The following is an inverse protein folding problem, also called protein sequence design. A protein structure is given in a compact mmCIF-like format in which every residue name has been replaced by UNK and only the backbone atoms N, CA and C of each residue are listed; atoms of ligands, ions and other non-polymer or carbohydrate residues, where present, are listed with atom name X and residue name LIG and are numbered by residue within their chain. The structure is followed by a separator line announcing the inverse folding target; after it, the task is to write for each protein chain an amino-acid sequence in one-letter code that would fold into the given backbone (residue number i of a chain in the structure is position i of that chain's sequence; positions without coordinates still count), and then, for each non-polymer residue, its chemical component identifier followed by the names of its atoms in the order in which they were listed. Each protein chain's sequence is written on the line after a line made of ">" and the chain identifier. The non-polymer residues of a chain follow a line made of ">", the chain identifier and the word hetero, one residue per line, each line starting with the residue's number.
data_IF_513019926177
#
_entry.id   IF_513019926177
#
_cell.length_a   1.000
_cell.length_b   1.000
_cell.length_c   1.000
_cell.angle_alpha   90.00
_cell.angle_beta   90.00
_cell.angle_gamma   90.00
#
_symmetry.space_group_name_H-M   'P 1'
#
loop_
_entity.id
_entity.type
_entity.pdbx_description
1 polymer ?
#
# COMPACT_ATOMS: atom_id res chain seq x y z
N UNK A 1 -29.90 -8.55 -21.01
CA UNK A 1 -28.51 -9.51 -20.84
C UNK A 1 -27.83 -7.74 -20.64
N UNK A 2 -28.37 -7.40 -19.11
CA UNK A 2 -26.99 -6.31 -18.61
C UNK A 2 -25.79 -6.77 -18.60
N UNK A 3 -24.33 -6.37 -19.30
CA UNK A 3 -23.17 -6.42 -19.49
C UNK A 3 -22.91 -6.44 -18.21
N UNK A 4 -22.70 -7.67 -17.24
CA UNK A 4 -22.07 -7.83 -15.90
C UNK A 4 -21.16 -6.60 -15.42
N UNK A 5 -21.80 -5.61 -14.95
CA UNK A 5 -20.50 -4.01 -14.41
C UNK A 5 -19.64 -4.54 -13.56
N UNK A 6 -19.59 -5.64 -13.24
CA UNK A 6 -18.89 -6.04 -12.26
C UNK A 6 -17.83 -6.52 -12.08
N UNK A 7 -17.03 -6.27 -13.55
CA UNK A 7 -15.27 -6.76 -13.64
C UNK A 7 -14.62 -5.44 -14.55
N UNK A 8 -14.54 -4.44 -13.84
CA UNK A 8 -13.94 -3.10 -14.28
C UNK A 8 -12.40 -2.79 -14.38
N UNK A 9 -11.93 -3.90 -13.31
CA UNK A 9 -10.25 -4.33 -13.55
C UNK A 9 -10.39 -6.05 -13.98
N UNK A 10 -10.23 -6.21 -15.25
CA UNK A 10 -9.43 -7.50 -15.54
C UNK A 10 -8.49 -7.79 -15.67
N UNK A 11 -7.86 -7.24 -16.90
CA UNK A 11 -6.79 -7.00 -17.53
C UNK A 11 -5.58 -5.97 -16.71
N UNK A 12 -4.42 -6.85 -17.16
CA UNK A 12 -3.13 -6.23 -16.39
C UNK A 12 -3.15 -4.32 -17.38
N UNK A 13 -3.38 -4.25 -18.24
CA UNK A 13 -3.51 -2.89 -18.82
C UNK A 13 -5.03 -1.99 -18.00
N UNK A 14 -5.96 -2.43 -16.91
CA UNK A 14 -6.75 -1.45 -16.72
C UNK A 14 -6.64 -1.24 -15.37
N UNK A 15 -5.14 -1.39 -15.02
CA UNK A 15 -4.66 -1.21 -13.51
C UNK A 15 -4.01 0.12 -13.95
N UNK A 16 -3.43 0.56 -15.11
CA UNK A 16 -2.97 1.88 -15.30
C UNK A 16 -3.53 2.40 -15.88
N UNK A 17 -5.28 2.09 -16.32
CA UNK A 17 -6.06 3.43 -16.31
C UNK A 17 -6.60 4.18 -15.56
N UNK A 18 -6.43 5.15 -15.58
CA UNK A 18 -6.99 6.28 -14.42
C UNK A 18 -8.50 5.99 -13.80
N UNK A 19 -9.32 6.46 -15.63
CA UNK A 19 -10.76 6.01 -15.10
C UNK A 19 -11.11 4.57 -15.05
N UNK A 20 -10.82 3.97 -15.01
CA UNK A 20 -11.06 2.51 -14.87
C UNK A 20 -10.70 2.38 -12.95
N UNK A 21 -10.14 2.90 -12.46
CA UNK A 21 -9.48 2.92 -10.95
C UNK A 21 -10.33 4.04 -10.22
N UNK A 22 -10.73 4.97 -10.86
CA UNK A 22 -12.04 5.67 -10.60
C UNK A 22 -12.76 4.91 -10.31
N UNK A 23 -13.48 4.26 -11.48
CA UNK A 23 -15.02 3.48 -11.55
C UNK A 23 -14.69 2.12 -10.26
N UNK A 24 -13.59 1.47 -10.36
CA UNK A 24 -13.76 0.35 -9.47
C UNK A 24 -14.30 1.02 -7.94
N UNK A 25 -13.86 2.31 -8.04
CA UNK A 25 -13.80 2.57 -6.14
C UNK A 25 -15.69 2.51 -5.91
N UNK A 26 -16.42 2.90 -7.11
CA UNK A 26 -18.01 2.42 -6.72
C UNK A 26 -18.26 0.84 -6.33
N UNK A 27 -17.69 -0.01 -6.87
CA UNK A 27 -17.29 -1.39 -6.61
C UNK A 27 -17.28 -1.82 -5.15
N UNK A 28 -16.48 -1.10 -4.01
CA UNK A 28 -16.37 -1.40 -2.82
C UNK A 28 -17.22 -1.38 -2.12
N UNK A 29 -17.60 -2.25 -1.44
CA UNK A 29 -18.48 -1.81 -0.30
C UNK A 29 -18.44 -1.60 1.00
N UNK A 30 -17.44 -1.86 1.38
CA UNK A 30 -16.80 -1.66 2.66
C UNK A 30 -16.57 -0.28 2.84
N UNK A 31 -16.68 0.74 1.63
CA UNK A 31 -16.62 2.55 1.48
C UNK A 31 -17.71 2.67 1.69
N UNK A 32 -18.04 3.86 2.69
CA UNK A 32 -19.11 4.76 2.41
C UNK A 32 -18.57 5.61 1.44
N UNK A 33 -20.42 6.40 0.90
CA UNK A 33 -20.47 6.58 -0.18
C UNK A 33 -19.43 8.29 -0.25
N UNK A 34 -19.38 8.57 0.98
CA UNK A 34 -17.92 9.29 0.77
C UNK A 34 -16.99 9.32 0.35
N UNK A 35 -16.63 7.96 1.05
CA UNK A 35 -15.40 7.44 1.53
C UNK A 35 -15.18 7.07 0.10
N UNK A 36 -16.09 6.62 -0.97
CA UNK A 36 -15.46 6.45 -2.41
C UNK A 36 -15.13 7.65 -3.25
N UNK A 37 -16.40 8.94 -2.92
CA UNK A 37 -15.86 10.05 -3.76
C UNK A 37 -14.78 11.05 -3.64
N UNK A 38 -14.27 10.87 -1.97
CA UNK A 38 -12.90 10.97 -1.49
C UNK A 38 -11.90 10.22 -2.18
N UNK A 39 -11.94 8.52 -2.82
CA UNK A 39 -10.77 8.32 -3.22
C UNK A 39 -10.78 8.40 -4.74
N UNK A 40 -12.07 8.74 -5.15
CA UNK A 40 -12.49 9.02 -6.62
C UNK A 40 -11.64 10.72 -7.23
N UNK A 41 -11.86 11.76 -6.36
CA UNK A 41 -11.18 12.52 -6.03
C UNK A 41 -9.76 12.53 -6.39
N UNK A 42 -9.19 11.30 -4.83
CA UNK A 42 -7.80 11.58 -5.17
C UNK A 42 -7.18 10.77 -5.95
N UNK A 43 -7.66 9.68 -6.92
CA UNK A 43 -7.14 9.65 -8.39
C UNK A 43 -7.10 10.70 -9.36
N UNK A 44 -7.95 11.57 -9.33
CA UNK A 44 -8.02 12.79 -10.87
C UNK A 44 -6.92 13.71 -9.98
N UNK A 45 -6.82 13.70 -8.35
CA UNK A 45 -5.70 14.76 -8.02
C UNK A 45 -4.14 14.17 -8.49
N UNK A 46 -4.09 12.78 -8.40
CA UNK A 46 -2.69 12.54 -8.95
C UNK A 46 -2.49 12.35 -9.76
N UNK A 47 -3.70 11.95 -10.96
CA UNK A 47 -3.47 12.20 -12.32
C UNK A 47 -2.71 13.68 -12.87
N UNK A 48 -3.49 14.45 -11.76
CA UNK A 48 -2.69 15.99 -12.46
C UNK A 48 -1.43 16.20 -11.70
N UNK A 49 -1.36 15.46 -11.06
CA UNK A 49 0.35 15.76 -9.98
C UNK A 49 1.32 15.41 -10.55
N UNK A 50 0.81 13.85 -10.49
CA UNK A 50 2.10 12.97 -11.53
C UNK A 50 2.05 12.69 -13.18
N UNK A 51 0.89 12.81 -14.17
CA UNK A 51 1.09 12.61 -15.03
C UNK A 51 -0.03 11.73 -15.97
N UNK A 52 -0.17 11.83 -16.83
CA UNK A 52 -1.67 11.07 -17.77
C UNK A 52 -0.86 9.32 -17.67
N UNK A 53 0.33 9.71 -18.10
CA UNK A 53 0.92 8.21 -18.76
C UNK A 53 1.64 7.56 -17.46
N UNK A 54 1.55 8.24 -16.02
CA UNK A 54 2.52 7.75 -14.99
C UNK A 54 2.55 6.57 -15.00
N UNK A 55 0.99 5.83 -14.49
CA UNK A 55 0.89 4.59 -14.43
C UNK A 55 1.29 3.61 -15.24
N UNK A 56 1.37 3.44 -16.77
CA UNK A 56 1.76 3.21 -17.44
C UNK A 56 3.23 2.75 -17.60
N UNK A 57 3.95 4.10 -17.80
CA UNK A 57 5.04 4.19 -16.92
C UNK A 57 5.79 3.62 -15.56
N UNK A 58 5.36 3.70 -15.06
CA UNK A 58 5.21 2.73 -13.09
C UNK A 58 4.93 1.50 -13.25
N UNK A 59 3.88 0.69 -14.08
CA UNK A 59 4.41 -0.55 -14.57
C UNK A 59 5.57 -1.02 -14.86
N UNK A 60 6.02 -0.40 -15.86
CA UNK A 60 7.32 -0.70 -16.60
C UNK A 60 7.81 -0.59 -16.12
N UNK A 61 8.43 0.47 -15.25
CA UNK A 61 9.75 0.81 -14.71
C UNK A 61 9.64 -0.22 -12.92
N UNK A 62 8.65 -1.17 -12.87
CA UNK A 62 8.19 -2.03 -11.25
C UNK A 62 8.45 -0.60 -10.23
N UNK A 63 7.43 0.31 -10.57
CA UNK A 63 7.86 1.38 -9.18
C UNK A 63 6.71 0.87 -7.96
N UNK A 64 7.04 0.61 -7.04
CA UNK A 64 6.74 0.53 -5.31
C UNK A 64 5.28 0.96 -5.44
N UNK A 65 4.76 2.09 -6.27
CA UNK A 65 3.46 2.17 -5.99
C UNK A 65 2.47 1.29 -6.71
N UNK A 66 2.87 0.70 -7.59
CA UNK A 66 2.12 -0.46 -8.33
C UNK A 66 1.22 -1.64 -7.48
N UNK A 67 2.21 -1.80 -6.30
CA UNK A 67 1.48 -2.79 -5.14
C UNK A 67 0.21 -1.73 -4.68
N UNK A 68 0.31 -1.09 -4.57
CA UNK A 68 -0.76 -0.53 -3.71
C UNK A 68 -1.88 -0.08 -4.95
N UNK A 69 -1.77 0.13 -5.94
CA UNK A 69 -2.72 0.10 -7.43
C UNK A 69 -3.36 -0.75 -7.58
N UNK A 70 -2.17 -2.30 -7.27
CA UNK A 70 -2.95 -3.58 -7.55
C UNK A 70 -3.92 -4.34 -6.69
N UNK A 71 -3.78 -3.63 -5.34
CA UNK A 71 -4.52 -3.98 -4.08
C UNK A 71 -5.65 -3.83 -4.11
N UNK A 72 -7.13 -3.82 -4.39
CA UNK A 72 -8.41 -4.00 -4.38
C UNK A 72 -8.59 -3.54 -2.88
N UNK A 73 -8.28 -3.94 -2.16
CA UNK A 73 -8.65 -3.57 -0.52
C UNK A 73 -9.14 -2.15 -0.70
N UNK A 74 -10.62 -2.11 0.20
CA UNK A 74 -10.67 -0.98 0.98
C UNK A 74 -9.51 0.13 1.40
N UNK A 75 -8.85 -0.59 2.31
CA UNK A 75 -8.04 0.23 3.08
C UNK A 75 -6.97 0.45 2.17
N UNK A 76 -6.38 -0.21 1.05
CA UNK A 76 -5.98 0.54 -0.18
C UNK A 76 -6.42 2.16 -0.68
N UNK A 77 -7.70 1.98 -0.71
CA UNK A 77 -8.20 3.33 -1.16
C UNK A 77 -8.20 4.53 -0.44
N UNK A 78 -8.17 3.82 1.13
CA UNK A 78 -7.94 4.87 1.86
C UNK A 78 -6.38 5.66 1.77
N UNK A 79 -5.52 4.75 1.75
CA UNK A 79 -3.81 4.80 1.78
C UNK A 79 -3.53 5.96 0.61
N UNK A 80 -4.29 5.31 -0.67
CA UNK A 80 -4.24 6.42 -1.84
C UNK A 80 -4.77 7.61 -1.76
N UNK A 81 -5.91 7.79 -0.99
CA UNK A 81 -6.46 9.18 -0.54
C UNK A 81 -5.53 9.96 0.39
N UNK A 82 -5.10 9.31 0.74
CA UNK A 82 -3.72 9.91 2.05
C UNK A 82 -2.79 10.39 1.38
N UNK A 83 -2.19 9.65 -0.11
CA UNK A 83 -1.37 10.00 -0.48
C UNK A 83 -1.66 10.97 -1.37
N UNK A 84 -2.90 11.24 -1.72
CA UNK A 84 -3.19 12.10 -2.51
C UNK A 84 -3.59 13.68 -2.08
N UNK A 85 -3.95 13.71 -0.88
CA UNK A 85 -3.89 14.91 0.29
C UNK A 85 -2.67 15.09 0.61
N UNK A 86 -1.88 14.44 0.81
CA UNK A 86 -0.46 14.68 1.26
C UNK A 86 0.25 15.50 0.26
N UNK A 87 0.36 15.15 -1.47
CA UNK A 87 1.22 15.52 -2.40
C UNK A 87 0.33 16.55 -2.07
N UNK A 88 -1.29 17.23 -2.34
CA UNK A 88 -1.33 18.24 -2.60
C UNK A 88 -1.35 19.43 -1.65
N UNK A 89 -1.23 18.82 -0.32
CA UNK A 89 -0.58 19.68 0.87
C UNK A 89 0.74 20.50 0.86
N UNK A 90 1.43 19.36 0.14
CA UNK A 90 3.00 20.13 0.15
C UNK A 90 3.38 20.67 -1.22
N UNK A 91 1.95 20.73 -2.30
CA UNK A 91 2.61 21.34 -3.74
C UNK A 91 3.19 22.63 -3.83
N UNK A 92 2.57 23.58 -2.90
CA UNK A 92 2.41 24.89 -2.31
C UNK A 92 4.13 25.21 -1.27
N UNK A 93 4.92 24.07 -1.16
CA UNK A 93 6.16 24.12 -0.37
C UNK A 93 7.14 24.24 -1.05
N UNK A 94 8.37 25.04 -0.74
CA UNK A 94 9.77 25.12 -1.82
C UNK A 94 10.01 23.70 -1.79
N UNK A 95 10.85 23.40 -3.53
CA UNK A 95 11.17 22.52 -3.74
C UNK A 95 10.29 21.54 -3.57
N UNK A 96 9.10 21.35 -3.93
CA UNK A 96 7.95 20.00 -3.86
C UNK A 96 8.38 19.10 -5.07
N UNK A 97 9.20 20.01 -6.22
CA UNK A 97 9.37 19.33 -7.58
C UNK A 97 10.32 17.85 -7.07
N UNK A 98 11.47 18.53 -6.18
CA UNK A 98 12.44 17.70 -5.77
C UNK A 98 11.55 16.06 -5.53
N UNK A 99 10.65 16.05 -4.62
CA UNK A 99 9.75 14.81 -3.40
C UNK A 99 9.29 14.46 -4.56
N UNK A 100 8.24 14.96 -5.61
CA UNK A 100 7.77 14.35 -6.66
C UNK A 100 8.54 13.18 -7.46
N UNK A 101 9.69 14.04 -7.89
CA UNK A 101 10.46 13.05 -8.81
C UNK A 101 10.94 12.33 -8.06
N UNK A 102 11.30 12.39 -6.70
CA UNK A 102 11.41 11.14 -5.87
C UNK A 102 10.55 10.12 -6.06
N UNK A 103 9.49 10.20 -5.75
CA UNK A 103 8.35 9.17 -5.91
C UNK A 103 7.52 8.95 -7.19
N UNK A 104 8.49 9.20 -8.21
CA UNK A 104 8.12 9.13 -9.73
C UNK A 104 9.28 7.64 -9.89
N UNK A 105 10.24 8.10 -9.41
CA UNK A 105 11.44 6.46 -9.68
C UNK A 105 11.59 5.80 -8.36
N UNK A 106 11.52 3.99 -9.59
CA UNK A 106 11.29 2.95 -8.37
C UNK A 106 12.35 2.70 -7.18
N UNK A 107 13.49 3.37 -7.73
CA UNK A 107 14.67 2.71 -6.11
C UNK A 107 14.38 4.13 -5.31
N UNK A 108 13.91 5.02 -5.61
CA UNK A 108 14.03 6.21 -4.81
C UNK A 108 12.44 6.38 -4.39
N UNK A 109 11.58 5.42 -4.42
CA UNK A 109 9.87 5.77 -4.23
C UNK A 109 9.89 5.31 -2.79
N UNK A 110 10.47 4.87 -1.83
CA UNK A 110 10.49 4.41 -0.48
C UNK A 110 10.74 5.61 0.42
N UNK A 111 12.21 5.79 -0.64
CA UNK A 111 12.66 7.18 0.29
C UNK A 111 11.67 8.51 0.22
N UNK A 112 11.69 8.61 -0.77
CA UNK A 112 10.66 9.71 -0.98
C UNK A 112 9.00 9.90 -0.14
N UNK A 113 8.42 8.20 0.06
CA UNK A 113 7.19 8.40 0.41
C UNK A 113 7.45 8.70 1.94
N UNK A 114 8.62 7.99 2.53
CA UNK A 114 9.35 8.82 3.84
C UNK A 114 9.06 10.47 4.24
N UNK A 115 9.92 11.17 3.48
CA UNK A 115 9.89 12.22 3.18
C UNK A 115 8.54 13.08 3.25
N UNK A 116 7.72 12.20 2.30
CA UNK A 116 6.78 13.05 2.17
C UNK A 116 5.60 12.44 3.09
N UNK A 117 5.68 11.71 3.88
CA UNK A 117 4.64 11.32 5.53
C UNK A 117 5.25 12.36 6.29
N UNK A 118 6.59 12.32 6.63
CA UNK A 118 6.95 13.61 7.46
C UNK A 118 6.82 14.84 7.35
N UNK A 119 7.15 15.44 6.49
CA UNK A 119 7.17 16.56 5.20
C UNK A 119 5.32 17.08 5.91
N UNK A 120 4.11 15.93 5.28
CA UNK A 120 3.05 16.15 5.66
C UNK A 120 2.77 16.23 6.81
N UNK A 121 3.30 15.33 7.42
CA UNK A 121 2.67 15.76 9.35
C UNK A 121 3.23 16.83 9.69
N UNK A 122 4.05 17.46 9.33
CA UNK A 122 4.71 18.62 9.94
C UNK A 122 4.12 20.06 9.06
N UNK A 123 3.71 19.96 7.97
CA UNK A 123 2.67 21.28 7.15
C UNK A 123 1.79 20.58 8.38
N UNK A 124 1.07 19.76 8.44
CA UNK A 124 -0.48 20.12 9.54
C UNK A 124 -0.23 20.32 10.68
N UNK A 125 0.85 20.58 11.62
CA UNK A 125 1.00 20.75 12.56
C UNK A 125 1.70 22.46 12.39
N UNK A 126 1.29 22.98 11.46
CA UNK A 126 1.68 24.69 10.85
C UNK A 126 2.98 24.82 10.68
N UNK A 127 3.81 24.09 10.37
CA UNK A 127 5.45 23.93 9.70
C UNK A 127 4.92 24.87 8.39
N UNK A 128 6.06 25.48 8.07
CA UNK A 128 6.55 25.75 6.71
C UNK A 128 8.02 24.64 6.31
N UNK A 129 7.40 24.23 5.52
CA UNK A 129 8.35 23.24 5.09
C UNK A 129 9.09 23.49 3.99
N UNK A 130 10.41 23.16 3.67
CA UNK A 130 11.38 23.37 2.48
C UNK A 130 11.95 21.75 2.17
N UNK A 131 11.95 21.23 1.07
CA UNK A 131 12.29 20.12 0.56
C UNK A 131 14.11 20.12 -0.28
N UNK A 132 14.77 19.23 0.69
CA UNK A 132 15.99 19.37 0.11
C UNK A 132 16.69 20.71 0.00
N UNK A 133 16.54 21.54 0.76
CA UNK A 133 17.12 22.68 1.05
C UNK A 133 18.69 23.07 0.68
N UNK A 134 18.97 23.78 0.10
CA UNK A 134 20.77 24.21 0.22
C UNK A 134 20.97 24.56 1.36
N UNK A 135 21.82 24.55 1.89
CA UNK A 135 23.10 25.13 3.37
C UNK A 135 23.80 25.02 3.44
N UNK A 136 24.40 25.80 3.91
CA UNK A 136 26.07 25.64 4.34
C UNK A 136 26.21 25.48 5.77
N UNK A 137 27.24 24.42 6.42
CA UNK A 137 27.58 23.79 7.43
C UNK A 137 29.08 23.55 7.38
N UNK A 138 29.64 25.00 8.32
CA UNK A 138 30.93 25.10 8.17
C UNK A 138 31.95 25.15 6.91
N UNK A 139 31.58 26.03 5.75
CA UNK A 139 31.92 26.05 4.97
C UNK A 139 31.96 25.27 3.59
N UNK A 140 30.94 23.99 4.18
CA UNK A 140 30.64 23.20 3.24
C UNK A 140 29.04 22.84 3.11
N UNK A 141 28.45 23.03 1.60
CA UNK A 141 27.45 22.38 1.03
C UNK A 141 26.77 20.93 1.55
N UNK A 142 25.24 21.29 2.65
CA UNK A 142 24.99 19.83 2.43
C UNK A 142 23.60 20.57 2.19
N UNK A 143 22.74 19.00 2.16
CA UNK A 143 20.94 18.61 1.76
C UNK A 143 20.57 18.02 2.61
N UNK A 144 19.67 18.75 3.92
CA UNK A 144 19.18 17.98 4.56
C UNK A 144 17.81 17.49 3.49
N UNK A 145 17.30 16.10 3.95
CA UNK A 145 15.91 15.94 3.65
C UNK A 145 14.46 17.09 3.90
N UNK A 146 14.89 17.63 4.94
CA UNK A 146 13.47 18.80 5.18
C UNK A 146 14.18 19.65 5.78
N UNK A 147 13.61 21.10 5.98
CA UNK A 147 13.76 22.07 6.78
C UNK A 147 12.58 22.39 6.97
N UNK A 148 12.20 22.71 8.07
CA UNK A 148 10.91 22.92 9.25
C UNK A 148 11.09 24.45 9.85
N UNK A 149 9.89 24.89 9.41
CA UNK A 149 10.15 26.90 9.76
C UNK A 149 8.75 27.10 10.88
N UNK A 150 9.09 26.69 12.15
CA UNK A 150 7.66 27.33 12.82
C UNK A 150 7.10 28.56 12.33
N UNK A 151 6.30 28.90 11.97
CA UNK A 151 5.31 29.85 11.06
C UNK A 151 5.43 31.04 12.35
N UNK A 152 5.16 30.83 14.24
CA UNK A 152 4.83 32.01 14.57
C UNK A 152 6.54 32.15 15.47
N UNK A 153 7.20 31.36 15.84
CA UNK A 153 8.31 31.70 16.35
C UNK A 153 9.46 31.42 15.44
N UNK A 154 9.46 31.41 14.07
CA UNK A 154 10.62 31.71 13.36
C UNK A 154 11.63 31.16 13.33
N UNK A 155 12.00 29.79 14.36
CA UNK A 155 12.92 28.51 14.33
C UNK A 155 12.83 28.12 13.58
N UNK A 156 14.00 27.51 13.31
CA UNK A 156 14.46 26.42 12.28
C UNK A 156 15.39 25.28 12.28
N UNK A 157 14.59 24.43 11.78
CA UNK A 157 14.99 22.77 12.18
C UNK A 157 15.39 22.22 10.32
N UNK A 158 16.56 21.49 10.62
CA UNK A 158 16.98 21.14 9.42
C UNK A 158 16.89 19.31 10.20
N UNK A 159 16.31 18.18 9.40
CA UNK A 159 15.87 17.38 9.29
C UNK A 159 16.41 16.08 8.31
N UNK A 160 16.88 15.29 8.56
CA UNK A 160 17.33 14.16 7.62
C UNK A 160 16.48 13.08 8.15
N UNK A 161 15.40 12.27 7.27
CA UNK A 161 14.62 11.17 7.57
C UNK A 161 15.31 10.22 6.83
N UNK A 162 15.37 8.91 8.10
CA UNK A 162 15.79 7.89 7.94
C UNK A 162 14.86 7.00 8.03
N UNK A 163 15.00 5.63 7.06
CA UNK A 163 13.74 4.61 7.41
C UNK A 163 14.77 3.24 8.15
N UNK A 164 14.45 3.15 9.44
CA UNK A 164 14.95 2.62 10.33
C UNK A 164 14.66 0.70 9.60
N UNK A 165 15.66 -0.08 9.52
CA UNK A 165 15.05 -1.76 9.07
C UNK A 165 13.74 -2.25 9.64
N UNK A 166 13.12 -2.79 9.20
CA UNK A 166 12.31 -3.91 9.65
C UNK A 166 12.61 -4.30 11.50
N UNK A 167 11.23 -3.60 11.99
CA UNK A 167 11.99 -4.40 13.59
C UNK A 167 12.25 -6.02 13.47
N UNK A 168 12.58 -6.24 14.59
CA UNK A 168 12.63 -8.38 14.55
C UNK A 168 11.38 -8.56 14.60
N UNK A 169 10.18 -8.08 15.35
CA UNK A 169 8.84 -8.48 15.52
C UNK A 169 8.01 -8.28 14.09
N UNK A 170 8.67 -7.23 13.43
CA UNK A 170 7.82 -7.03 11.69
C UNK A 170 8.40 -8.39 11.31
N UNK A 171 9.67 -8.31 10.91
CA UNK A 171 10.36 -9.51 10.35
C UNK A 171 9.93 -10.86 11.03
N UNK A 172 9.65 -11.21 11.77
CA UNK A 172 8.98 -11.82 12.76
C UNK A 172 7.49 -12.23 12.16
N UNK A 173 6.65 -11.35 11.82
CA UNK A 173 5.29 -11.14 11.79
C UNK A 173 5.48 -11.27 9.96
N UNK A 174 6.10 -10.96 9.57
CA UNK A 174 6.29 -11.27 7.60
C UNK A 174 6.82 -12.23 7.29
N UNK A 175 7.51 -13.08 8.16
CA UNK A 175 7.77 -14.56 8.31
C UNK A 175 6.66 -15.51 8.65
N UNK A 176 6.29 -14.99 9.59
CA UNK A 176 4.79 -15.91 9.96
C UNK A 176 3.57 -15.91 8.79
N UNK A 177 3.54 -15.18 8.24
CA UNK A 177 2.39 -14.59 7.14
C UNK A 177 2.76 -15.44 5.89
N UNK A 178 4.10 -15.42 5.18
CA UNK A 178 4.59 -16.28 4.01
C UNK A 178 4.40 -17.37 4.90
N UNK A 179 5.03 -17.78 5.53
CA UNK A 179 4.88 -19.41 5.62
C UNK A 179 4.08 -19.90 5.83
N UNK A 180 2.79 -19.15 6.31
CA UNK A 180 1.16 -19.61 6.51
C UNK A 180 0.90 -19.80 5.00
N UNK A 181 1.03 -18.54 4.29
CA UNK A 181 0.57 -18.34 3.08
C UNK A 181 1.11 -19.28 1.67
N UNK A 182 2.31 -20.23 2.07
CA UNK A 182 3.47 -20.83 1.26
C UNK A 182 2.28 -21.50 0.82
N UNK A 183 1.97 -22.75 1.57
CA UNK A 183 0.98 -23.78 0.95
C UNK A 183 -0.45 -23.40 -0.03
N UNK A 184 -0.81 -22.35 0.27
CA UNK A 184 -1.92 -21.82 -0.87
C UNK A 184 -1.00 -21.50 -1.93
N UNK A 185 -0.76 -20.65 -1.99
CA UNK A 185 0.00 -20.27 -3.32
C UNK A 185 0.80 -21.38 -4.11
N UNK A 186 1.24 -22.85 -3.47
CA UNK A 186 1.84 -23.83 -4.66
C UNK A 186 1.10 -24.53 -5.02
N UNK A 187 -0.12 -24.55 -4.23
CA UNK A 187 -1.56 -25.09 -5.06
C UNK A 187 -2.51 -24.10 -5.90
N UNK A 188 -1.50 -23.19 -6.73
CA UNK A 188 -2.20 -22.40 -8.02
C UNK A 188 -2.65 -23.22 -8.89
N UNK A 189 -3.54 -22.79 -9.72
CA UNK A 189 -4.13 -21.39 -9.37
C UNK A 189 -5.78 -21.82 -9.11
N UNK A 190 -6.37 -23.16 -7.88
CA UNK A 190 -7.54 -23.46 -7.92
C UNK A 190 -7.65 -23.06 -6.63
N UNK A 191 -7.13 -22.82 -5.78
CA UNK A 191 -7.28 -21.94 -4.31
C UNK A 191 -7.36 -20.69 -3.99
N UNK A 192 -8.00 -19.77 -3.50
CA UNK A 192 -8.12 -18.31 -2.87
C UNK A 192 -8.35 -18.68 -1.48
N UNK A 193 -8.14 -17.94 -0.53
CA UNK A 193 -7.50 -17.63 0.91
C UNK A 193 -8.07 -16.60 1.42
N UNK A 194 -8.59 -16.09 2.46
CA UNK A 194 -8.86 -14.88 3.54
C UNK A 194 -8.64 -15.12 5.19
N UNK A 195 -8.52 -14.37 5.78
CA UNK A 195 -8.37 -14.69 7.11
C UNK A 195 -7.36 -13.39 7.90
N UNK A 196 -7.42 -13.97 8.90
CA UNK A 196 -6.39 -13.25 10.06
C UNK A 196 -5.49 -14.14 10.82
N UNK A 197 -4.22 -13.25 10.99
CA UNK A 197 -3.02 -13.75 11.97
C UNK A 197 -3.28 -13.12 13.19
N UNK A 198 -3.15 -13.75 14.38
CA UNK A 198 -3.36 -12.78 15.05
C UNK A 198 -2.05 -12.66 16.24
N UNK A 199 -1.27 -13.91 15.81
CA UNK A 199 -0.01 -13.74 16.53
C UNK A 199 1.27 -14.01 15.85
N UNK A 200 2.82 -13.43 16.08
CA UNK A 200 3.60 -13.95 15.75
C UNK A 200 4.12 -15.02 16.35
N UNK A 201 4.52 -16.93 15.53
CA UNK A 201 4.43 -17.84 15.75
C UNK A 201 5.89 -18.27 16.23
N UNK A 202 6.11 -19.18 16.91
CA UNK A 202 7.60 -19.84 17.20
C UNK A 202 7.77 -20.69 15.94
N UNK A 203 8.92 -20.91 15.95
CA UNK A 203 9.09 -22.18 14.47
C UNK A 203 8.45 -22.79 14.28
N UNK A 204 7.95 -24.22 15.80
CA UNK A 204 7.37 -25.22 15.93
C UNK A 204 6.40 -25.20 16.05
N UNK A 205 5.65 -23.94 16.72
CA UNK A 205 3.97 -23.73 16.53
C UNK A 205 3.79 -23.66 14.68
N UNK A 206 4.64 -22.62 14.31
CA UNK A 206 4.63 -22.57 12.84
C UNK A 206 4.45 -23.68 11.71
N UNK A 207 5.41 -24.46 12.23
CA UNK A 207 5.42 -25.83 11.44
C UNK A 207 4.46 -26.81 11.08
N UNK A 208 4.09 -26.79 12.42
CA UNK A 208 2.43 -27.21 12.65
C UNK A 208 1.72 -27.04 12.19
N UNK A 209 0.84 -25.43 12.17
CA UNK A 209 -0.28 -24.58 11.82
C UNK A 209 0.27 -25.09 10.24
N UNK A 210 1.17 -24.72 9.40
CA UNK A 210 1.63 -24.81 8.28
C UNK A 210 1.51 -26.12 7.53
N UNK A 211 1.86 -27.39 8.29
CA UNK A 211 1.36 -29.07 8.49
C UNK A 211 -0.45 -28.96 8.40
N UNK A 212 -0.92 -28.25 8.95
CA UNK A 212 -2.79 -28.41 9.26
C UNK A 212 -3.35 -27.93 8.13
N UNK A 213 -2.73 -25.89 7.78
CA UNK A 213 -3.02 -25.64 6.35
C UNK A 213 -3.10 -26.35 5.04
N UNK A 214 -1.92 -27.37 5.19
CA UNK A 214 -1.41 -27.98 3.83
C UNK A 214 -2.55 -29.56 3.91
N UNK A 215 -2.97 -30.30 4.65
CA UNK A 215 -3.94 -30.73 4.63
C UNK A 215 -5.42 -30.00 4.31
N UNK A 216 -5.35 -29.05 4.91
CA UNK A 216 -6.85 -28.67 4.40
C UNK A 216 -7.14 -28.35 2.99
N UNK A 217 -5.83 -27.87 2.86
CA UNK A 217 -5.55 -27.27 0.99
C UNK A 217 -5.65 -28.86 0.30
N UNK A 218 -5.14 -29.71 0.44
CA UNK A 218 -5.36 -30.87 -0.23
C UNK A 218 -6.52 -31.63 0.06
N UNK A 219 -7.16 -31.67 1.14
CA UNK A 219 -8.78 -31.95 1.01
C UNK A 219 -9.38 -31.36 0.21
N UNK A 220 -9.51 -29.82 0.54
CA UNK A 220 -9.86 -28.82 -0.92
C UNK A 220 -9.94 -29.36 -2.06
N UNK A 221 -8.24 -29.92 -3.00
CA UNK A 221 -8.18 -30.15 -4.25
C UNK A 221 -8.90 -31.32 -4.13
N UNK A 222 -9.20 -31.70 -3.15
CA UNK A 222 -9.84 -33.58 -3.62
C UNK A 222 -11.52 -33.56 -4.00
N UNK A 223 -12.19 -32.52 -2.94
CA UNK A 223 -13.36 -32.53 -2.77
C UNK A 223 -13.90 -31.27 -3.29
N UNK A 224 -13.22 -29.87 -3.43
CA UNK A 224 -13.77 -28.91 -3.73
C UNK A 224 -14.04 -27.74 -2.72
N UNK A 225 -15.14 -26.90 -3.06
CA UNK A 225 -15.61 -26.06 -1.63
C UNK A 225 -15.37 -25.26 -0.97
N UNK A 226 -14.87 -25.32 0.51
CA UNK A 226 -14.56 -24.28 1.57
C UNK A 226 -14.69 -25.22 2.70
N UNK A 227 -13.58 -24.65 3.46
CA UNK A 227 -12.79 -25.01 4.52
C UNK A 227 -12.06 -24.02 5.44
N UNK A 228 -12.60 -24.40 6.99
CA UNK A 228 -11.93 -23.22 7.39
C UNK A 228 -10.74 -23.80 8.60
N UNK A 229 -9.43 -23.02 8.60
CA UNK A 229 -8.45 -23.06 9.43
C UNK A 229 -8.66 -22.14 10.42
N UNK A 230 -9.27 -22.79 11.79
CA UNK A 230 -9.14 -21.59 13.32
C UNK A 230 -8.57 -22.37 14.11
N UNK A 231 -7.56 -21.83 14.74
CA UNK A 231 -6.63 -21.86 16.12
C UNK A 231 -7.36 -20.87 16.57
N UNK A 232 -8.04 -20.60 18.26
CA UNK A 232 -8.35 -19.67 18.97
C UNK A 232 -6.96 -18.82 19.26
N UNK A 233 -7.44 -17.56 19.01
CA UNK A 233 -6.61 -16.11 18.99
C UNK A 233 -5.08 -16.30 18.12
N UNK A 234 -5.11 -17.52 17.64
CA UNK A 234 -4.17 -17.37 16.83
C UNK A 234 -4.25 -17.09 15.24
N UNK A 235 -4.76 -17.92 14.50
CA UNK A 235 -5.37 -18.01 13.52
C UNK A 235 -6.84 -18.25 13.09
N UNK A 236 -7.81 -17.09 12.16
CA UNK A 236 -8.91 -17.47 11.53
C UNK A 236 -8.67 -17.74 9.87
N UNK A 237 -8.96 -18.55 9.51
CA UNK A 237 -8.59 -18.59 7.67
C UNK A 237 -9.21 -19.66 7.11
N UNK A 238 -10.19 -18.83 5.94
CA UNK A 238 -10.62 -19.51 5.29
C UNK A 238 -9.79 -19.89 3.76
N UNK A 239 -10.27 -21.07 3.21
CA UNK A 239 -9.88 -21.81 2.10
C UNK A 239 -11.14 -21.88 0.89
N UNK A 240 -10.91 -21.53 0.21
CA UNK A 240 -12.35 -22.04 -1.14
C UNK A 240 -11.42 -22.40 -2.56
N UNK A 241 -11.93 -23.12 -3.18
CA UNK A 241 -11.89 -23.39 -4.66
C UNK A 241 -12.44 -22.06 -5.35
N UNK A 242 -12.50 -21.74 -6.37
CA UNK A 242 -12.48 -21.04 -7.03
C UNK A 242 -13.88 -20.77 -7.18
N UNK A 243 -15.05 -22.06 -7.73
CA UNK A 243 -16.18 -21.77 -7.94
C UNK A 243 -16.80 -21.73 -6.47
N UNK A 244 -16.55 -21.68 -5.31
CA UNK A 244 -16.63 -21.29 -3.77
C UNK A 244 -15.85 -20.18 -3.34
N UNK A 245 -15.98 -19.06 -4.31
CA UNK A 245 -14.98 -17.67 -3.70
C UNK A 245 -16.38 -17.33 -2.60
N UNK A 246 -17.34 -17.15 -2.96
CA UNK A 246 -18.15 -15.89 -2.43
C UNK A 246 -18.39 -16.55 -1.53
N UNK A 247 -18.32 -17.62 -0.38
CA UNK A 247 -18.33 -18.05 0.77
C UNK A 247 -17.07 -17.57 1.57
N UNK A 248 -15.98 -17.15 1.11
CA UNK A 248 -15.17 -16.33 1.46
C UNK A 248 -14.88 -14.95 2.14
#
# INVERSE_FOLDING_TARGET
>A
MEANETEILKKSADYWNWERLIKHCDTLEELTAFEKERAKRAFRRLRQELGKDFFENAFEGRNPICQYILNRAPWTRKWITWFADAIVELKDHENYSSLLARLKKPIKFYEGLSVLEIAFKFSRAGFRICIDPSVEVAGRPKQPDLKLCDKETQEQLFSEVSVLDQSKADREALRTLQTIAEPTWRSRPSLCYCGRIHKILSTSHLNWLTARIQESVEKLEERGGFEEVVVEKVIELGLATKDSRDVL
#
